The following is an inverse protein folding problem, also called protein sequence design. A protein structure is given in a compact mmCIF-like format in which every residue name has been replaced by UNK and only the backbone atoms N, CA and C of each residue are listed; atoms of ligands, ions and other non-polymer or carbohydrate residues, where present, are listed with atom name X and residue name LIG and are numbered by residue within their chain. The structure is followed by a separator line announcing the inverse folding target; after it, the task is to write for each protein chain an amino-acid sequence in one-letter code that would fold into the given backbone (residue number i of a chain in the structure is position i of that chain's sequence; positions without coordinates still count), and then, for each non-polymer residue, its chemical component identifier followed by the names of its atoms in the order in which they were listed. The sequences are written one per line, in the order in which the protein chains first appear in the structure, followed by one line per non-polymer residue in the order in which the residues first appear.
data_IF_455390722223
#
_entry.id   IF_455390722223
#
_cell.length_a   1.000
_cell.length_b   1.000
_cell.length_c   1.000
_cell.angle_alpha   90.00
_cell.angle_beta   90.00
_cell.angle_gamma   90.00
#
_symmetry.space_group_name_H-M   'P 1'
#
loop_
_entity.id
_entity.type
_entity.pdbx_description
1 polymer ?
#
# COMPACT_ATOMS: atom_id res chain seq x y z
N UNK A 1 -8.84 -4.47 4.67
CA UNK A 1 -7.89 -4.66 5.38
C UNK A 1 -7.00 -3.12 4.68
N UNK A 2 -6.27 -3.14 5.75
CA UNK A 2 -4.82 -1.77 5.27
C UNK A 2 -3.98 -2.16 5.86
N UNK A 3 -2.47 -1.75 5.27
CA UNK A 3 -1.18 -1.63 5.95
C UNK A 3 -0.89 -1.28 7.02
N UNK A 4 -0.09 -1.10 7.99
CA UNK A 4 0.24 -0.28 8.63
C UNK A 4 0.98 0.91 7.84
N UNK A 5 1.32 1.72 6.76
CA UNK A 5 1.70 2.23 6.43
C UNK A 5 0.55 3.47 5.94
N UNK A 6 -0.50 2.47 5.67
CA UNK A 6 -2.18 3.27 4.92
C UNK A 6 -2.28 3.69 6.65
N UNK A 7 -2.00 2.66 7.80
CA UNK A 7 -2.98 2.86 9.02
C UNK A 7 -2.02 4.47 9.44
N UNK A 8 -0.91 4.35 9.48
CA UNK A 8 -0.02 5.60 9.68
C UNK A 8 -0.50 7.13 9.11
N UNK A 9 -0.83 6.93 7.89
CA UNK A 9 -1.09 7.73 6.71
C UNK A 9 -2.55 8.37 7.04
N UNK A 10 -3.24 7.61 7.33
CA UNK A 10 -4.71 8.14 8.27
C UNK A 10 -4.65 8.67 9.42
N UNK A 11 -3.43 8.08 10.60
CA UNK A 11 -3.47 8.37 11.89
C UNK A 11 -2.96 10.33 11.71
N UNK A 12 -2.20 10.73 10.95
CA UNK A 12 -1.97 11.91 10.60
C UNK A 12 -3.18 12.96 10.70
N UNK A 13 -4.36 12.58 10.98
CA UNK A 13 -5.50 13.19 10.60
C UNK A 13 -6.44 12.69 11.73
N UNK A 14 -6.43 11.90 12.33
CA UNK A 14 -7.27 11.15 13.46
C UNK A 14 -6.32 10.60 14.79
N UNK A 15 -7.42 10.64 16.03
CA UNK A 15 -6.73 9.83 17.14
C UNK A 15 -6.48 8.52 16.99
N UNK A 16 -5.60 7.99 17.84
CA UNK A 16 -5.22 6.33 17.52
C UNK A 16 -7.05 5.94 17.67
N UNK A 17 -7.58 6.16 18.79
CA UNK A 17 -9.20 5.74 19.36
C UNK A 17 -10.02 6.28 17.98
N UNK A 18 -10.01 7.19 17.76
CA UNK A 18 -10.91 7.25 16.42
C UNK A 18 -10.76 6.33 15.46
N UNK A 19 -9.35 6.48 14.83
CA UNK A 19 -8.98 5.67 13.85
C UNK A 19 -9.87 4.18 13.62
N UNK A 20 -9.21 3.49 14.93
CA UNK A 20 -9.51 2.40 15.30
C UNK A 20 -11.22 2.08 15.35
N UNK A 21 -12.32 2.80 16.27
CA UNK A 21 -13.33 3.05 15.72
C UNK A 21 -14.16 2.69 14.52
N UNK A 22 -13.56 3.79 13.23
CA UNK A 22 -13.64 3.92 12.52
C UNK A 22 -13.67 2.57 11.03
N UNK A 23 -11.92 2.09 11.48
CA UNK A 23 -11.63 0.63 10.80
C UNK A 23 -12.71 -0.34 11.01
N UNK A 24 -13.22 -0.32 12.91
CA UNK A 24 -13.80 -1.27 13.65
C UNK A 24 -15.17 -1.05 12.74
N UNK A 25 -16.18 -0.17 12.53
CA UNK A 25 -17.33 0.13 11.73
C UNK A 25 -17.08 -0.04 10.56
N UNK A 26 -16.26 0.09 9.94
CA UNK A 26 -16.48 -0.98 8.40
C UNK A 26 -15.72 -1.80 7.98
N UNK A 27 -15.33 -2.73 9.23
CA UNK A 27 -14.92 -3.76 9.17
C UNK A 27 -13.30 -4.04 8.58
N UNK A 28 -12.73 -2.96 8.74
CA UNK A 28 -11.49 -2.70 8.20
C UNK A 28 -10.64 -3.41 9.18
N UNK A 29 -9.61 -4.91 8.84
CA UNK A 29 -8.53 -4.47 9.90
C UNK A 29 -7.05 -4.15 9.58
N UNK A 30 -6.53 -3.34 10.35
CA UNK A 30 -4.73 -3.87 10.02
C UNK A 30 -4.62 -4.85 9.87
N UNK A 31 -3.74 -4.91 8.58
CA UNK A 31 -2.64 -6.35 8.75
C UNK A 31 -1.22 -6.15 8.02
N UNK A 32 -0.34 -6.30 8.83
CA UNK A 32 1.01 -6.41 9.22
C UNK A 32 1.61 -6.46 7.68
N UNK A 33 2.51 -5.64 6.83
CA UNK A 33 3.10 -5.90 6.23
C UNK A 33 4.03 -7.50 6.38
N UNK A 34 4.35 -8.83 5.64
CA UNK A 34 5.10 -9.82 5.90
C UNK A 34 6.27 -9.52 5.35
N UNK A 35 7.47 -10.86 5.31
CA UNK A 35 8.37 -10.19 5.08
C UNK A 35 8.69 -10.70 3.91
N UNK A 36 7.34 -11.46 2.65
CA UNK A 36 7.74 -11.63 1.08
C UNK A 36 7.39 -9.97 0.98
N UNK A 37 6.58 -9.98 1.41
CA UNK A 37 5.95 -8.48 0.73
C UNK A 37 6.74 -7.12 1.35
N UNK A 38 7.62 -6.92 2.34
CA UNK A 38 8.64 -6.32 2.26
C UNK A 38 9.98 -6.24 1.36
N UNK A 39 10.47 -7.88 0.73
CA UNK A 39 11.63 -8.29 0.22
C UNK A 39 10.74 -7.95 -1.20
N UNK A 40 9.33 -8.09 -1.51
CA UNK A 40 9.12 -7.56 -2.57
C UNK A 40 9.09 -6.03 -3.11
N UNK A 41 8.65 -5.09 -2.15
CA UNK A 41 8.86 -3.78 -2.41
C UNK A 41 10.20 -3.44 -2.28
N UNK A 42 11.08 -3.78 -1.60
CA UNK A 42 12.79 -3.47 -1.50
C UNK A 42 13.22 -3.87 -3.37
N UNK A 43 12.89 -5.04 -4.02
CA UNK A 43 12.93 -5.11 -5.22
C UNK A 43 12.77 -3.89 -6.29
N UNK A 44 11.07 -3.96 -6.31
CA UNK A 44 10.55 -3.35 -6.93
C UNK A 44 10.77 -1.55 -6.93
N UNK A 45 10.81 -1.22 -5.81
CA UNK A 45 12.15 -0.10 -5.45
C UNK A 45 12.87 0.42 -5.88
N UNK A 46 13.95 -1.04 -6.32
CA UNK A 46 15.22 -0.41 -6.54
C UNK A 46 15.24 -0.91 -8.04
N UNK A 47 14.28 -1.01 -8.67
CA UNK A 47 14.13 -1.20 -10.19
C UNK A 47 13.03 -0.11 -10.50
N UNK A 48 12.94 0.57 -9.83
CA UNK A 48 12.20 1.83 -10.11
C UNK A 48 13.05 2.65 -10.14
N UNK A 49 13.92 2.70 -9.32
CA UNK A 49 15.30 3.86 -8.93
C UNK A 49 16.41 3.87 -10.27
N UNK A 50 16.41 2.26 -10.53
CA UNK A 50 17.69 2.04 -11.73
C UNK A 50 16.94 2.34 -12.97
N UNK A 51 16.14 2.47 -13.09
CA UNK A 51 15.07 3.24 -14.64
C UNK A 51 14.99 4.41 -14.77
N UNK A 52 15.71 5.59 -13.66
CA UNK A 52 15.80 6.89 -13.42
C UNK A 52 14.37 7.28 -13.07
N UNK A 53 13.57 6.48 -12.23
CA UNK A 53 12.27 6.75 -11.77
C UNK A 53 13.03 7.94 -10.46
N UNK A 54 12.53 9.40 -11.29
CA UNK A 54 12.67 10.35 -9.96
C UNK A 54 11.69 12.11 -10.01
N UNK A 55 10.28 11.83 -9.45
CA UNK A 55 9.51 12.86 -8.84
C UNK A 55 8.61 12.13 -8.42
N UNK A 56 7.90 12.25 -6.87
CA UNK A 56 6.68 12.08 -6.58
C UNK A 56 6.61 10.47 -5.87
N UNK A 57 7.47 9.63 -6.07
CA UNK A 57 7.27 8.36 -5.17
C UNK A 57 8.25 7.98 -4.40
N UNK A 58 7.98 7.52 -3.68
CA UNK A 58 8.40 7.33 -1.90
C UNK A 58 8.39 5.63 -1.70
N UNK A 59 8.98 4.77 -1.04
CA UNK A 59 9.06 3.72 -0.35
C UNK A 59 7.87 3.51 0.15
N UNK A 60 7.38 4.08 0.55
CA UNK A 60 5.34 3.94 0.85
C UNK A 60 4.34 3.73 -0.04
N UNK A 61 5.11 3.96 -1.25
CA UNK A 61 4.29 3.61 -2.20
C UNK A 61 3.83 2.08 -2.58
N UNK A 62 5.41 1.67 -2.76
CA UNK A 62 5.79 0.76 -2.95
C UNK A 62 5.87 -0.66 -1.54
N UNK A 63 5.49 -0.36 -0.64
CA UNK A 63 5.50 -0.91 0.17
C UNK A 63 3.79 -1.16 0.32
N UNK A 64 3.18 0.23 -0.16
CA UNK A 64 1.56 -0.29 0.05
C UNK A 64 0.87 -1.45 -1.29
N UNK A 65 1.63 -1.29 -2.39
CA UNK A 65 1.60 -2.30 -3.75
C UNK A 65 2.11 -3.61 -3.21
N UNK A 66 2.98 -3.45 -2.63
CA UNK A 66 3.59 -5.26 -2.24
C UNK A 66 2.72 -5.83 -1.03
N UNK A 67 2.08 -4.85 -0.08
CA UNK A 67 1.16 -5.47 1.05
C UNK A 67 -0.39 -5.69 0.00
N UNK A 68 -0.12 -4.87 -0.75
CA UNK A 68 -1.61 -5.59 -1.42
C UNK A 68 -1.36 -6.39 -2.01
N UNK A 69 -0.41 -6.90 -3.00
CA UNK A 69 -0.25 -7.78 -4.03
C UNK A 69 -0.23 -9.59 -3.27
N UNK A 70 0.01 -9.40 -2.16
CA UNK A 70 0.65 -10.43 -0.76
C UNK A 70 -0.98 -10.77 -0.27
N UNK A 71 -1.40 -9.44 0.41
CA UNK A 71 -2.24 -9.96 1.51
C UNK A 71 -3.74 -9.47 1.33
N UNK A 72 -4.11 -8.53 -0.21
CA UNK A 72 -5.21 -8.32 -0.46
C UNK A 72 -5.58 -9.00 -1.88
N UNK A 73 -6.94 -8.96 -1.86
CA UNK A 73 -7.64 -9.99 -3.29
C UNK A 73 -7.31 -8.57 -4.12
N UNK A 74 -8.03 -7.16 -3.96
CA UNK A 74 -7.92 -6.35 -4.79
C UNK A 74 -6.93 -4.41 -4.11
N UNK A 75 -6.32 -4.03 -5.05
CA UNK A 75 -5.99 -2.71 -4.52
C UNK A 75 -7.19 -1.43 -5.00
N UNK A 76 -7.91 -0.87 -4.10
CA UNK A 76 -8.52 0.28 -4.23
C UNK A 76 -7.59 1.41 -4.19
N UNK A 77 -7.38 1.86 -4.99
CA UNK A 77 -6.53 3.53 -5.16
C UNK A 77 -6.89 4.56 -6.63
N UNK A 78 -6.39 5.55 -6.53
CA UNK A 78 -6.72 6.79 -7.59
C UNK A 78 -5.52 6.58 -8.23
N UNK A 79 -4.58 5.62 -8.14
CA UNK A 79 -3.02 5.87 -9.05
C UNK A 79 -3.08 4.19 -9.74
N UNK A 80 -4.09 4.41 -10.62
CA UNK A 80 -3.88 2.74 -11.28
C UNK A 80 -2.90 2.69 -11.95
N UNK A 81 -2.77 3.66 -12.34
CA UNK A 81 -1.18 3.07 -13.76
C UNK A 81 -0.21 2.86 -12.84
N UNK A 82 0.35 3.83 -12.13
CA UNK A 82 1.86 3.12 -11.17
C UNK A 82 1.61 1.58 -10.66
N UNK A 83 0.45 1.16 -9.90
CA UNK A 83 0.64 0.24 -9.50
C UNK A 83 0.66 -1.48 -10.13
N UNK A 84 -0.36 -1.24 -11.07
CA UNK A 84 -0.17 -1.66 -12.58
C UNK A 84 0.87 -2.08 -13.32
N UNK A 85 1.55 -1.43 -13.43
CA UNK A 85 3.50 -1.27 -13.96
C UNK A 85 4.28 -1.59 -12.79
N UNK A 86 3.99 -1.56 -11.70
CA UNK A 86 5.01 -1.91 -10.77
C UNK A 86 4.45 -3.07 -10.31
N UNK A 87 3.51 -3.82 -10.14
CA UNK A 87 3.02 -5.22 -9.46
C UNK A 87 2.35 -6.07 -10.40
N UNK A 88 2.61 -6.21 -11.65
CA UNK A 88 2.26 -7.54 -12.52
C UNK A 88 1.30 -8.06 -11.81
N UNK A 89 -0.17 -8.21 -12.31
CA UNK A 89 -0.87 -9.33 -11.27
C UNK A 89 -1.93 -8.70 -10.38
N UNK A 90 -1.27 -7.62 -10.10
CA UNK A 90 -2.16 -7.18 -8.65
C UNK A 90 -3.69 -6.33 -9.53
N UNK A 91 -5.09 -6.51 -8.97
CA UNK A 91 -5.71 -6.17 -9.16
C UNK A 91 -6.06 -4.58 -8.92
N UNK A 92 -6.72 -4.16 -9.82
CA UNK A 92 -6.87 -2.55 -9.34
C UNK A 92 -8.20 -2.14 -9.33
N UNK A 93 -9.11 -1.60 -8.52
CA UNK A 93 -10.46 -0.99 -8.66
C UNK A 93 -9.70 0.34 -8.53
N UNK A 94 -10.67 1.61 -9.17
CA UNK A 94 -10.70 2.69 -9.00
C UNK A 94 -12.23 3.31 -8.56
N UNK A 95 -11.66 4.15 -7.28
CA UNK A 95 -13.38 4.42 -6.59
C UNK A 95 -13.84 5.66 -7.06
#
# INVERSE_FOLDING_TARGET
MISEIVYAELGAGFSVRELDLLLERFGIRLEPSSRESLGRAGKVWRDYVRKGGRRGRIISDFLIGAHAIHHADRLLTRDRGFYRKCFSGLCVIEP
#
